data_IF_603766180940
#
_entry.id   IF_603766180940
#
_cell.length_a   1.000
_cell.length_b   1.000
_cell.length_c   1.000
_cell.angle_alpha   90.00
_cell.angle_beta   90.00
_cell.angle_gamma   90.00
#
_symmetry.space_group_name_H-M   'P 1'
#
loop_
_entity.id
_entity.type
_entity.pdbx_description
1 polymer ?
#
# COMPACT_ATOMS: atom_id res chain seq x y z
N UNK A 1 -2.63 -2.78 14.90
CA UNK A 1 -2.91 -1.97 14.13
C UNK A 1 -2.31 -2.29 12.84
N UNK A 2 -3.01 -2.68 11.52
CA UNK A 2 -2.81 -3.36 10.48
C UNK A 2 -1.81 -2.32 9.33
N UNK A 3 -1.93 -1.30 9.51
CA UNK A 3 -1.26 0.04 8.74
C UNK A 3 0.23 -0.11 9.20
N UNK A 4 0.61 -0.38 10.32
CA UNK A 4 1.94 -0.86 10.97
C UNK A 4 2.52 -2.17 10.10
N UNK A 5 1.75 -3.19 10.79
CA UNK A 5 1.92 -4.42 10.56
C UNK A 5 2.08 -4.50 9.12
N UNK A 6 1.47 -3.79 8.02
CA UNK A 6 1.28 -3.74 6.41
C UNK A 6 2.69 -2.79 6.01
N UNK A 7 3.09 -2.19 7.00
CA UNK A 7 4.48 -1.50 6.50
C UNK A 7 5.60 -2.24 6.74
N UNK A 8 5.82 -3.20 8.03
CA UNK A 8 6.70 -4.02 7.83
C UNK A 8 6.80 -5.13 6.99
N UNK A 9 5.55 -5.71 6.48
CA UNK A 9 5.75 -7.06 5.68
C UNK A 9 5.65 -7.07 4.31
N UNK A 10 4.57 -5.74 4.12
CA UNK A 10 4.18 -5.61 2.85
C UNK A 10 5.17 -4.57 1.74
N UNK A 11 5.66 -5.36 1.36
CA UNK A 11 7.19 -4.27 0.29
C UNK A 11 6.09 -2.71 -0.44
N UNK A 12 5.39 -3.17 -1.07
CA UNK A 12 4.44 -2.11 -1.71
C UNK A 12 3.93 -1.46 -0.73
N UNK A 13 3.07 -1.62 0.58
CA UNK A 13 2.71 -0.64 1.68
C UNK A 13 4.37 -0.12 1.89
N UNK A 14 5.01 -0.39 2.06
CA UNK A 14 6.27 0.03 2.97
C UNK A 14 6.94 1.05 1.65
N UNK A 15 7.25 1.14 0.42
CA UNK A 15 7.24 1.91 -0.72
C UNK A 15 7.06 2.96 -0.48
N UNK A 16 5.35 2.64 -0.42
CA UNK A 16 4.38 3.68 -0.79
C UNK A 16 4.49 4.39 0.71
N UNK A 17 4.77 4.20 1.88
CA UNK A 17 4.76 5.00 2.98
C UNK A 17 5.91 5.61 3.62
N UNK A 18 6.97 4.90 2.92
CA UNK A 18 8.35 5.49 2.77
C UNK A 18 9.03 6.72 1.88
N UNK A 19 7.49 6.85 0.52
CA UNK A 19 7.66 7.82 -0.23
C UNK A 19 6.58 8.82 0.32
N UNK A 20 5.51 8.75 1.11
CA UNK A 20 5.07 9.80 1.79
C UNK A 20 6.04 10.58 2.72
N UNK A 21 6.82 9.67 3.65
CA UNK A 21 7.57 10.05 4.56
C UNK A 21 8.28 11.34 4.08
N UNK A 22 9.41 10.33 2.92
CA UNK A 22 10.27 11.33 2.28
C UNK A 22 9.69 12.51 1.47
N UNK A 23 8.87 13.13 1.43
CA UNK A 23 7.69 13.93 1.11
C UNK A 23 7.50 14.67 2.24
N UNK A 24 7.68 14.42 3.08
CA UNK A 24 7.67 15.50 4.67
C UNK A 24 5.79 15.21 4.91
N UNK A 25 5.55 13.87 4.61
CA UNK A 25 3.97 13.84 5.47
C UNK A 25 3.98 13.60 6.85
N UNK A 26 2.87 13.90 7.52
CA UNK A 26 2.60 13.70 9.08
C UNK A 26 2.40 12.04 9.48
N UNK A 27 2.81 11.47 10.18
CA UNK A 27 3.17 9.79 10.38
C UNK A 27 1.63 9.39 10.80
N UNK A 28 0.70 9.80 11.39
CA UNK A 28 -0.96 9.73 11.03
C UNK A 28 -1.35 10.17 9.50
N UNK A 29 -0.64 10.78 8.65
CA UNK A 29 -1.62 11.25 7.34
C UNK A 29 -0.81 9.93 6.71
N UNK A 30 0.36 9.61 6.87
CA UNK A 30 0.90 8.26 6.22
C UNK A 30 0.17 7.23 6.71
N UNK A 31 -0.36 6.88 8.11
CA UNK A 31 -0.88 5.56 8.71
C UNK A 31 -2.12 5.61 7.75
N UNK A 32 -2.92 7.13 7.89
CA UNK A 32 -4.80 6.75 6.92
C UNK A 32 -4.41 6.47 5.82
N UNK A 33 -3.18 7.09 4.92
CA UNK A 33 -3.07 6.99 3.52
C UNK A 33 -2.70 5.52 3.08
N UNK A 34 -1.94 4.55 4.09
CA UNK A 34 -1.88 2.57 4.37
C UNK A 34 -2.95 2.33 4.24
N UNK A 35 -3.49 3.00 5.57
CA UNK A 35 -4.94 2.11 5.72
C UNK A 35 -5.98 2.62 4.51
N UNK A 36 -6.32 3.22 3.93
CA UNK A 36 -7.11 3.65 2.66
C UNK A 36 -6.70 2.27 1.34
N UNK A 37 -5.22 2.57 1.21
CA UNK A 37 -4.39 1.61 0.27
C UNK A 37 -5.07 0.21 0.25
N UNK A 38 -4.41 0.00 1.61
CA UNK A 38 -5.36 -1.46 2.14
C UNK A 38 -6.36 -2.17 1.50
N UNK A 39 -7.18 -1.45 1.98
CA UNK A 39 -8.88 -1.23 1.43
C UNK A 39 -9.18 -1.45 0.44
N UNK A 40 -8.36 -0.91 -0.64
CA UNK A 40 -8.15 -1.06 -1.97
C UNK A 40 -7.89 -2.37 -2.53
N UNK A 41 -7.14 -2.48 -1.85
CA UNK A 41 -6.13 -3.92 -2.87
C UNK A 41 -7.25 -4.95 -2.54
N UNK A 42 -7.38 -5.20 -1.20
CA UNK A 42 -8.26 -5.94 -0.78
C UNK A 42 -10.04 -6.08 -1.36
N UNK A 43 -10.17 -4.82 -1.69
CA UNK A 43 -11.62 -4.37 -2.79
C UNK A 43 -10.81 -5.05 -4.46
N UNK A 44 -10.10 -4.65 -4.85
CA UNK A 44 -9.65 -4.96 -6.24
C UNK A 44 -9.26 -6.38 -6.32
N UNK A 45 -8.82 -7.44 -5.10
CA UNK A 45 -8.43 -8.58 -5.29
C UNK A 45 -9.92 -9.81 -5.26
N UNK A 46 -11.05 -8.99 -4.54
CA UNK A 46 -12.70 -9.49 -4.55
C UNK A 46 -12.62 -9.10 -5.56
N UNK A 47 -12.98 -7.84 -6.10
CA UNK A 47 -13.66 -7.78 -7.27
C UNK A 47 -13.13 -8.33 -8.65
N UNK A 48 -11.77 -8.64 -8.74
CA UNK A 48 -11.27 -9.46 -9.90
C UNK A 48 -11.20 -10.88 -9.34
N UNK A 49 -11.28 -11.37 -8.71
CA UNK A 49 -11.11 -12.83 -8.30
C UNK A 49 -9.38 -12.74 -8.94
N UNK A 50 -8.19 -12.00 -8.07
CA UNK A 50 -6.97 -12.25 -8.89
C UNK A 50 -6.39 -11.98 -7.61
N UNK A 51 -5.47 -13.12 -7.20
CA UNK A 51 -4.39 -13.17 -5.70
C UNK A 51 -3.98 -11.93 -6.16
N UNK A 52 -3.35 -11.55 -4.85
CA UNK A 52 -2.51 -10.38 -4.52
C UNK A 52 -1.14 -10.73 -5.19
N UNK A 53 -0.96 -9.49 -5.68
CA UNK A 53 0.40 -9.67 -6.64
C UNK A 53 1.23 -8.68 -6.31
N UNK A 54 2.17 -9.20 -4.98
CA UNK A 54 3.46 -8.07 -4.31
C UNK A 54 4.04 -7.10 -5.44
N UNK A 55 3.79 -7.06 -6.72
CA UNK A 55 4.94 -6.37 -7.28
C UNK A 55 4.09 -5.75 -8.33
N UNK A 56 2.67 -5.48 -7.73
CA UNK A 56 1.59 -4.76 -8.73
C UNK A 56 1.98 -3.40 -8.87
N UNK A 57 2.65 -3.03 -8.01
CA UNK A 57 3.27 -1.35 -8.46
C UNK A 57 3.81 -1.08 -9.55
N UNK A 58 5.15 -1.90 -9.25
CA UNK A 58 6.26 -2.11 -10.70
C UNK A 58 5.11 -2.59 -12.28
N UNK A 59 4.14 -3.24 -12.23
CA UNK A 59 3.56 -3.33 -13.10
C UNK A 59 2.34 -2.49 -13.95
N UNK A 60 2.41 -1.73 -12.86
CA UNK A 60 1.59 -0.10 -13.54
C UNK A 60 2.54 0.72 -13.80
N UNK A 61 3.87 1.18 -13.58
CA UNK A 61 4.57 1.49 -13.82
C UNK A 61 5.25 1.46 -15.22
N UNK A 62 5.29 0.05 -15.80
CA UNK A 62 5.16 -0.84 -16.88
C UNK A 62 4.20 -0.51 -17.95
N UNK A 63 2.79 -0.58 -17.69
CA UNK A 63 1.27 -0.06 -18.42
C UNK A 63 0.98 1.29 -18.90
#
# INVERSE_FOLDING_TARGET
>A
MPALVAWRHNPVIRAFCERLKANGKNGKAVACAAMRKLVHIDFAILKNNKPFDPLYETNLSLA
#
